data_IF_501401588567
#
_entry.id   IF_501401588567
#
_cell.length_a   1.000
_cell.length_b   1.000
_cell.length_c   1.000
_cell.angle_alpha   90.00
_cell.angle_beta   90.00
_cell.angle_gamma   90.00
#
_symmetry.space_group_name_H-M   'P 1'
#
loop_
_entity.id
_entity.type
_entity.pdbx_description
1 polymer ?
#
# COMPACT_ATOMS: atom_id res chain seq x y z
N UNK A 1 27.51 -0.14 5.55
CA UNK A 1 28.27 0.89 3.94
C UNK A 1 27.22 1.65 3.15
N UNK A 2 27.74 2.80 2.84
CA UNK A 2 26.47 4.02 1.94
C UNK A 2 26.17 3.17 1.21
N UNK A 3 25.05 3.20 0.23
CA UNK A 3 24.53 3.19 -0.60
C UNK A 3 24.51 4.33 -2.20
N UNK A 4 24.57 3.49 -2.89
CA UNK A 4 25.47 4.41 -4.61
C UNK A 4 23.87 4.00 -5.32
N UNK A 5 23.59 4.97 -5.90
CA UNK A 5 23.60 4.63 -7.33
C UNK A 5 24.27 5.17 -8.68
N UNK A 6 24.73 4.14 -9.57
CA UNK A 6 25.06 4.82 -10.79
C UNK A 6 23.94 4.83 -11.98
N UNK A 7 24.36 5.70 -12.93
CA UNK A 7 23.46 6.00 -14.06
C UNK A 7 23.75 6.03 -15.21
N UNK A 8 23.83 5.61 -16.19
CA UNK A 8 24.20 5.58 -17.54
C UNK A 8 23.36 5.61 -18.51
N UNK A 9 23.96 6.98 -19.90
CA UNK A 9 22.73 6.90 -20.76
C UNK A 9 23.31 5.93 -21.72
N UNK A 10 22.21 4.86 -22.41
CA UNK A 10 22.94 4.17 -23.31
C UNK A 10 23.40 4.59 -24.74
N UNK A 11 23.84 4.19 -25.25
CA UNK A 11 24.60 4.53 -26.74
C UNK A 11 23.41 3.77 -27.87
N UNK A 12 23.03 4.31 -28.51
CA UNK A 12 22.39 3.61 -29.84
C UNK A 12 22.22 2.71 -30.40
N UNK A 13 21.63 1.62 -30.09
CA UNK A 13 21.65 0.24 -30.29
C UNK A 13 22.12 -0.74 -29.49
N UNK A 14 22.36 -0.20 -28.16
CA UNK A 14 22.78 -1.18 -26.73
C UNK A 14 21.52 -1.80 -26.25
N UNK A 15 21.30 -3.01 -26.25
CA UNK A 15 20.21 -3.83 -25.64
C UNK A 15 20.86 -4.34 -24.54
N UNK A 16 19.22 -4.75 -23.44
CA UNK A 16 19.28 -4.88 -22.33
C UNK A 16 20.44 -6.28 -22.38
N UNK A 17 20.65 -6.66 -22.91
CA UNK A 17 21.71 -8.36 -22.68
C UNK A 17 23.09 -7.67 -22.80
N UNK A 18 23.33 -6.51 -23.68
CA UNK A 18 24.57 -6.19 -23.22
C UNK A 18 25.14 -5.19 -22.11
N UNK A 19 23.93 -4.56 -21.38
CA UNK A 19 23.91 -4.35 -19.95
C UNK A 19 23.97 -5.32 -19.15
N UNK A 20 23.29 -6.78 -19.46
CA UNK A 20 23.88 -7.56 -18.32
C UNK A 20 25.12 -8.04 -18.12
N UNK A 21 25.57 -8.20 -19.54
CA UNK A 21 26.67 -8.89 -19.54
C UNK A 21 28.11 -8.12 -18.89
N UNK A 22 27.86 -6.38 -18.96
CA UNK A 22 28.90 -4.98 -18.51
C UNK A 22 28.65 -5.79 -17.00
N UNK A 23 27.28 -5.86 -16.56
CA UNK A 23 27.05 -5.96 -14.65
C UNK A 23 27.55 -6.85 -14.48
N UNK A 24 27.58 -8.18 -15.19
CA UNK A 24 28.23 -9.24 -14.79
C UNK A 24 29.85 -9.04 -14.80
N UNK A 25 30.39 -8.38 -15.16
CA UNK A 25 31.87 -8.37 -15.15
C UNK A 25 32.22 -7.24 -14.06
N UNK A 26 31.23 -6.52 -13.40
CA UNK A 26 31.28 -5.76 -12.62
C UNK A 26 31.48 -6.70 -11.27
N UNK A 27 30.33 -7.67 -11.68
CA UNK A 27 30.06 -8.26 -10.62
C UNK A 27 31.47 -9.30 -9.94
N UNK A 28 32.21 -9.54 -11.08
CA UNK A 28 33.66 -10.15 -10.97
C UNK A 28 34.68 -9.73 -10.26
N UNK A 29 34.70 -8.28 -9.93
CA UNK A 29 35.64 -7.70 -9.83
C UNK A 29 35.43 -6.87 -8.66
N UNK A 30 33.88 -6.59 -7.95
CA UNK A 30 33.19 -5.72 -7.24
C UNK A 30 33.80 -5.24 -5.54
N UNK A 31 34.58 -6.85 -5.48
CA UNK A 31 34.78 -7.25 -4.01
C UNK A 31 36.81 -6.89 -3.64
N UNK A 32 36.83 -6.42 -4.66
CA UNK A 32 38.58 -6.15 -4.85
C UNK A 32 38.45 -4.53 -4.07
N UNK A 33 37.20 -4.03 -5.01
CA UNK A 33 37.20 -2.52 -4.72
C UNK A 33 36.17 -2.09 -3.18
N UNK A 34 36.17 -2.86 -2.87
CA UNK A 34 34.72 -3.46 -1.06
C UNK A 34 33.48 -3.12 -1.55
N UNK A 35 33.24 -3.35 -2.51
CA UNK A 35 32.00 -2.54 -3.14
C UNK A 35 30.83 -4.05 -3.78
N UNK A 36 29.47 -4.10 -3.41
CA UNK A 36 28.31 -5.34 -3.45
C UNK A 36 27.47 -4.18 -4.51
N UNK A 37 27.14 -4.98 -5.64
CA UNK A 37 25.90 -4.42 -6.18
C UNK A 37 24.60 -5.32 -5.67
N UNK A 38 23.79 -4.41 -5.58
CA UNK A 38 22.48 -4.99 -5.52
C UNK A 38 21.38 -5.24 -6.44
N UNK A 39 21.41 -4.62 -7.33
CA UNK A 39 20.11 -4.81 -8.11
C UNK A 39 20.52 -3.64 -9.50
N UNK A 40 20.16 -3.74 -10.58
CA UNK A 40 20.29 -2.71 -11.87
C UNK A 40 18.78 -3.30 -12.54
N UNK A 41 18.64 -1.84 -13.20
CA UNK A 41 17.76 -1.41 -14.61
C UNK A 41 17.86 -0.96 -15.61
N UNK A 42 17.34 -1.58 -16.53
CA UNK A 42 17.58 -0.68 -17.78
C UNK A 42 16.22 -0.36 -18.30
N UNK A 43 15.76 1.19 -18.78
CA UNK A 43 14.72 1.52 -19.29
C UNK A 43 15.01 1.97 -20.81
N UNK A 44 15.12 1.35 -21.35
CA UNK A 44 15.02 1.19 -22.71
C UNK A 44 14.56 2.25 -23.81
N UNK A 45 13.24 2.46 -23.27
CA UNK A 45 12.59 4.09 -23.75
C UNK A 45 13.10 5.14 -23.54
N UNK A 46 13.53 5.34 -22.21
CA UNK A 46 14.62 6.32 -21.68
C UNK A 46 16.28 6.69 -21.99
N UNK A 47 16.51 5.28 -22.31
CA UNK A 47 17.74 4.63 -22.38
C UNK A 47 18.53 4.88 -21.74
N UNK A 48 18.18 4.58 -20.48
CA UNK A 48 18.89 4.82 -19.10
C UNK A 48 19.28 3.32 -18.56
N UNK A 49 20.72 3.11 -17.85
CA UNK A 49 20.75 1.76 -16.60
C UNK A 49 20.88 2.69 -15.76
N UNK A 50 20.79 1.90 -14.59
CA UNK A 50 20.66 2.50 -13.13
C UNK A 50 20.98 1.11 -12.36
N UNK A 51 22.18 1.42 -11.72
CA UNK A 51 22.86 -0.13 -10.62
C UNK A 51 22.93 0.94 -9.15
N UNK A 52 22.02 0.05 -8.49
CA UNK A 52 22.76 0.38 -7.00
C UNK A 52 23.37 -0.78 -6.40
N UNK A 53 24.79 0.48 -5.95
CA UNK A 53 25.54 -1.06 -4.99
C UNK A 53 25.75 -0.05 -3.76
N UNK A 54 26.46 -0.87 -2.59
CA UNK A 54 26.70 -0.81 -1.50
C UNK A 54 28.70 -0.41 -1.95
N UNK A 55 29.23 0.82 -1.28
CA UNK A 55 30.01 0.94 -1.46
C UNK A 55 30.79 1.47 -0.22
N UNK A 56 32.05 1.87 -0.08
CA UNK A 56 32.83 2.97 0.73
C UNK A 56 32.73 3.94 0.86
N UNK A 57 32.77 4.62 -0.69
CA UNK A 57 32.31 5.69 -1.26
C UNK A 57 32.01 5.82 -2.87
N UNK A 58 31.56 6.93 -3.56
CA UNK A 58 31.39 6.89 -5.00
C UNK A 58 32.36 6.39 -5.88
N UNK A 59 33.98 7.12 -5.37
CA UNK A 59 35.30 6.53 -6.26
C UNK A 59 35.00 4.79 -6.03
N UNK A 60 34.98 4.43 -4.99
CA UNK A 60 35.26 2.87 -5.29
C UNK A 60 34.31 2.22 -5.89
N UNK A 61 32.97 2.57 -6.67
CA UNK A 61 31.93 2.13 -6.79
C UNK A 61 32.32 2.67 -8.75
N UNK A 62 32.61 3.69 -8.94
CA UNK A 62 33.47 4.04 -10.43
C UNK A 62 34.79 3.17 -10.40
N UNK A 63 35.13 2.82 -9.55
CA UNK A 63 36.93 1.90 -10.15
C UNK A 63 36.57 0.36 -10.25
N UNK A 64 35.26 0.06 -10.10
CA UNK A 64 34.75 -1.13 -10.67
C UNK A 64 34.50 -1.11 -12.37
N UNK A 65 33.68 0.11 -12.59
CA UNK A 65 33.51 0.09 -13.82
C UNK A 65 34.72 0.18 -14.62
N UNK A 66 35.79 1.55 -13.71
CA UNK A 66 36.68 1.78 -14.81
C UNK A 66 37.79 0.22 -15.07
N UNK A 67 37.79 -0.68 -14.38
CA UNK A 67 38.50 -2.04 -14.03
C UNK A 67 38.05 -3.16 -14.67
N UNK A 68 36.53 -2.77 -15.21
CA UNK A 68 36.01 -4.29 -15.44
C UNK A 68 35.45 -3.87 -17.05
N UNK A 69 35.31 -2.67 -17.56
CA UNK A 69 35.06 -2.77 -18.74
C UNK A 69 35.16 -1.32 -19.39
N UNK A 70 35.30 -0.33 -18.47
CA UNK A 70 35.85 1.01 -18.90
C UNK A 70 34.35 2.14 -19.25
N UNK A 71 33.28 1.28 -19.67
CA UNK A 71 31.90 2.34 -18.95
C UNK A 71 31.71 2.58 -18.34
N UNK A 72 31.93 3.91 -17.86
CA UNK A 72 31.70 4.92 -16.73
C UNK A 72 30.39 5.16 -16.55
N UNK A 73 29.86 5.53 -15.38
CA UNK A 73 28.72 6.37 -14.87
C UNK A 73 28.80 7.69 -15.43
N UNK A 74 27.46 8.13 -15.92
CA UNK A 74 27.41 9.53 -16.64
C UNK A 74 27.08 10.19 -15.20
N UNK A 75 26.62 9.81 -14.11
CA UNK A 75 26.27 10.32 -12.92
C UNK A 75 26.48 9.14 -11.67
N UNK A 76 26.99 9.34 -10.71
CA UNK A 76 27.02 8.35 -9.46
C UNK A 76 26.17 9.21 -8.44
N UNK A 77 25.35 8.85 -7.68
CA UNK A 77 24.44 9.66 -6.40
C UNK A 77 24.53 8.83 -5.02
N UNK A 78 24.80 8.88 -3.96
CA UNK A 78 24.63 8.62 -2.83
C UNK A 78 23.47 8.86 -2.77
N UNK A 79 22.36 6.87 -2.24
CA UNK A 79 21.02 6.82 -2.23
C UNK A 79 20.65 6.56 -0.54
N UNK A 80 19.49 7.27 -0.16
CA UNK A 80 19.22 6.99 1.20
C UNK A 80 18.58 5.63 0.94
N UNK A 81 18.91 4.59 1.72
CA UNK A 81 18.54 3.19 1.82
C UNK A 81 16.97 2.84 1.63
N UNK A 82 16.44 3.80 2.56
CA UNK A 82 14.98 3.76 2.73
C UNK A 82 14.10 4.52 1.59
N UNK A 83 14.72 5.08 0.69
CA UNK A 83 14.10 5.80 -0.03
C UNK A 83 14.76 4.83 -2.14
N UNK A 84 15.71 4.46 -1.42
CA UNK A 84 15.61 3.22 -2.77
C UNK A 84 14.77 2.01 -2.73
N UNK A 85 14.51 1.75 -1.64
CA UNK A 85 13.77 0.76 -1.22
C UNK A 85 12.10 0.79 -1.80
N UNK A 86 11.70 2.08 -1.41
CA UNK A 86 10.81 3.09 -1.62
C UNK A 86 10.41 2.93 -2.86
N UNK A 87 11.17 3.34 -3.68
CA UNK A 87 11.36 3.96 -5.03
C UNK A 87 11.63 2.42 -6.21
N UNK A 88 12.06 1.47 -5.54
CA UNK A 88 13.21 0.10 -6.58
C UNK A 88 12.34 -0.87 -6.26
N UNK A 89 11.99 -0.88 -4.97
CA UNK A 89 10.99 -1.97 -4.68
C UNK A 89 11.64 -3.28 -3.60
N UNK A 90 10.80 -2.75 -2.42
CA UNK A 90 10.71 -4.11 -1.52
C UNK A 90 10.13 -4.96 -1.42
N UNK A 91 10.18 -5.25 -2.29
CA UNK A 91 9.07 -6.37 -2.84
C UNK A 91 9.55 -8.49 -2.57
N UNK A 92 9.47 -9.10 -1.83
CA UNK A 92 9.83 -10.08 -1.83
C UNK A 92 9.45 -10.80 -2.81
N UNK A 93 10.70 -11.56 -3.38
CA UNK A 93 10.19 -12.02 -5.16
C UNK A 93 10.87 -13.47 -4.90
N UNK A 94 10.13 -14.30 -5.88
CA UNK A 94 10.53 -15.83 -6.00
C UNK A 94 11.97 -16.10 -6.83
N UNK A 95 12.06 -17.23 -7.19
CA UNK A 95 13.25 -17.26 -7.62
C UNK A 95 13.37 -16.87 -8.83
N UNK A 96 12.31 -16.88 -9.96
CA UNK A 96 12.18 -16.11 -11.19
C UNK A 96 12.22 -14.37 -11.16
N UNK A 97 12.10 -13.72 -9.63
CA UNK A 97 11.95 -12.72 -9.88
C UNK A 97 10.64 -11.90 -9.87
N UNK A 98 9.79 -12.94 -9.47
CA UNK A 98 8.34 -12.10 -9.68
C UNK A 98 8.17 -11.82 -7.87
N UNK A 99 7.48 -10.89 -7.55
CA UNK A 99 7.13 -10.26 -6.37
C UNK A 99 5.94 -11.13 -6.02
N UNK A 100 6.40 -11.74 -4.86
CA UNK A 100 5.79 -12.46 -4.47
C UNK A 100 4.93 -11.88 -2.61
N UNK A 101 3.61 -12.55 -2.80
CA UNK A 101 2.92 -12.34 -1.35
C UNK A 101 3.66 -12.72 -0.29
N UNK A 102 3.25 -11.53 0.53
CA UNK A 102 4.04 -11.86 2.26
C UNK A 102 3.19 -13.11 2.79
N UNK A 103 3.81 -14.05 2.98
CA UNK A 103 3.52 -15.07 3.44
C UNK A 103 2.53 -15.88 3.04
N UNK A 104 2.53 -15.68 1.45
CA UNK A 104 2.37 -16.44 0.42
C UNK A 104 2.77 -17.82 0.11
N UNK A 105 2.38 -19.20 -0.67
CA UNK A 105 2.96 -19.79 -0.91
C UNK A 105 3.91 -19.10 -2.46
N UNK A 106 5.05 -19.72 -2.48
CA UNK A 106 5.89 -19.65 -2.98
C UNK A 106 5.94 -18.86 -4.97
N UNK A 107 4.61 -19.38 -5.59
CA UNK A 107 4.22 -19.22 -6.73
C UNK A 107 2.89 -18.44 -6.42
N UNK A 108 2.69 -17.61 -5.57
CA UNK A 108 1.62 -16.32 -5.70
C UNK A 108 2.67 -15.44 -5.84
N UNK A 109 1.92 -14.71 -7.02
CA UNK A 109 2.37 -13.79 -7.42
C UNK A 109 1.84 -12.08 -6.67
N UNK A 110 1.71 -11.61 -6.37
CA UNK A 110 1.39 -10.38 -5.68
C UNK A 110 0.80 -9.39 -6.98
N UNK A 111 -0.28 -9.30 -6.85
CA UNK A 111 -0.99 -8.27 -7.98
C UNK A 111 -0.64 -7.01 -7.67
N UNK A 112 0.30 -6.50 -7.00
CA UNK A 112 0.15 -4.97 -6.85
C UNK A 112 -1.16 -4.28 -6.01
N UNK A 113 -2.46 -4.49 -6.56
CA UNK A 113 -3.61 -4.18 -5.98
C UNK A 113 -4.23 -4.42 -4.75
N UNK A 114 -4.68 -3.42 -3.78
CA UNK A 114 -5.04 -2.93 -2.46
C UNK A 114 -6.28 -2.68 -2.75
N UNK A 115 -7.25 -3.27 -2.03
CA UNK A 115 -8.51 -2.48 -1.58
C UNK A 115 -7.95 -2.30 0.25
N UNK A 116 -8.01 -0.67 0.31
CA UNK A 116 -8.11 0.17 1.69
C UNK A 116 -9.62 0.37 1.94
N UNK A 117 -9.79 -0.11 3.73
CA UNK A 117 -10.77 0.02 4.74
C UNK A 117 -10.19 1.06 5.64
N UNK A 118 -11.17 2.09 5.70
CA UNK A 118 -11.01 3.13 6.88
C UNK A 118 -12.39 2.82 7.43
N UNK A 119 -12.15 2.40 9.21
CA UNK A 119 -13.32 2.64 9.49
C UNK A 119 -12.82 3.66 10.58
N UNK A 120 -14.21 4.43 10.92
CA UNK A 120 -14.06 5.76 11.72
C UNK A 120 -15.25 5.68 13.17
N UNK A 121 -15.24 6.10 14.14
CA UNK A 121 -16.16 6.33 14.73
C UNK A 121 -17.27 7.53 15.07
N UNK A 122 -18.10 7.76 14.99
CA UNK A 122 -19.01 8.34 14.80
C UNK A 122 -18.97 9.58 15.81
N UNK A 123 -18.74 10.64 15.82
CA UNK A 123 -18.61 11.69 16.83
C UNK A 123 -17.49 11.55 18.12
N UNK A 124 -16.69 10.66 18.05
CA UNK A 124 -15.93 10.03 18.72
C UNK A 124 -15.57 11.05 19.72
N UNK A 125 -14.98 12.64 19.61
CA UNK A 125 -14.31 13.37 20.48
C UNK A 125 -15.79 14.18 21.09
N UNK A 126 -16.93 14.26 20.71
CA UNK A 126 -18.05 14.07 21.47
C UNK A 126 -17.94 13.17 22.87
N UNK A 127 -18.20 12.01 22.18
CA UNK A 127 -18.25 10.89 23.36
C UNK A 127 -17.50 11.07 24.39
N UNK A 128 -16.04 11.16 23.89
CA UNK A 128 -14.99 11.14 24.73
C UNK A 128 -15.34 12.42 26.13
N UNK A 129 -15.81 13.66 25.16
CA UNK A 129 -16.28 14.99 26.10
C UNK A 129 -17.29 14.34 27.12
N UNK A 130 -18.21 14.01 26.73
CA UNK A 130 -19.54 13.47 27.18
C UNK A 130 -19.46 11.98 28.28
N UNK A 131 -18.53 11.38 28.11
CA UNK A 131 -19.00 10.05 29.31
C UNK A 131 -17.42 9.86 29.55
N UNK A 132 -16.43 10.88 29.36
CA UNK A 132 -15.06 10.97 30.15
C UNK A 132 -13.83 9.83 29.57
N UNK A 133 -13.09 9.93 29.82
CA UNK A 133 -12.07 8.78 29.29
C UNK A 133 -12.10 7.56 29.17
N UNK A 134 -12.42 7.23 30.20
CA UNK A 134 -12.59 5.57 30.89
C UNK A 134 -13.87 4.86 30.18
N UNK A 135 -14.73 5.51 29.71
CA UNK A 135 -15.93 5.29 29.31
C UNK A 135 -15.56 5.12 27.75
N UNK A 136 -15.01 6.27 27.01
CA UNK A 136 -14.75 6.67 25.47
C UNK A 136 -13.97 5.46 25.54
N UNK A 137 -12.89 5.25 25.90
CA UNK A 137 -11.44 3.90 25.97
C UNK A 137 -12.41 2.56 25.85
N UNK A 138 -13.38 2.31 26.93
CA UNK A 138 -14.07 1.07 26.54
C UNK A 138 -14.74 0.91 25.17
N UNK A 139 -15.67 1.74 24.93
CA UNK A 139 -16.59 1.81 23.55
C UNK A 139 -15.17 1.80 22.24
N UNK A 140 -13.77 2.30 22.37
CA UNK A 140 -12.94 2.48 22.06
C UNK A 140 -12.28 0.40 21.81
N UNK A 141 -12.40 0.06 22.90
CA UNK A 141 -11.98 -1.72 22.81
C UNK A 141 -13.03 -2.51 22.04
N UNK A 142 -14.73 -2.00 22.46
CA UNK A 142 -15.69 -2.63 21.70
C UNK A 142 -15.42 -2.37 19.86
N UNK A 143 -15.04 -1.35 19.81
CA UNK A 143 -14.91 -1.15 18.24
C UNK A 143 -13.68 -1.85 17.46
N UNK A 144 -13.00 -1.67 18.53
CA UNK A 144 -11.56 -2.46 17.95
C UNK A 144 -11.37 -3.88 18.29
N UNK A 145 -12.46 -4.81 19.19
CA UNK A 145 -12.71 -5.53 18.60
C UNK A 145 -13.57 -6.67 17.94
N UNK A 146 -14.95 -6.07 17.50
CA UNK A 146 -15.68 -5.86 16.38
C UNK A 146 -14.90 -6.10 14.65
N UNK A 147 -14.23 -5.12 14.74
CA UNK A 147 -13.27 -4.39 13.82
C UNK A 147 -12.48 -5.85 13.72
N UNK A 148 -11.48 -6.19 14.29
CA UNK A 148 -10.69 -7.36 14.06
C UNK A 148 -10.94 -8.95 14.24
N UNK A 149 -12.12 -8.91 14.84
CA UNK A 149 -12.90 -10.01 14.66
C UNK A 149 -13.34 -10.00 12.70
N UNK A 150 -13.89 -9.33 12.61
CA UNK A 150 -14.33 -9.36 11.08
C UNK A 150 -13.08 -9.27 9.67
N UNK A 151 -11.93 -8.57 10.42
CA UNK A 151 -10.93 -8.70 9.48
C UNK A 151 -10.47 -10.00 9.61
N UNK A 152 -10.10 -10.57 10.72
CA UNK A 152 -9.55 -11.78 11.18
C UNK A 152 -10.49 -13.30 9.86
N UNK A 153 -11.64 -13.03 10.40
CA UNK A 153 -12.86 -13.48 9.51
C UNK A 153 -13.27 -13.81 8.18
N UNK A 154 -12.22 -12.31 7.37
CA UNK A 154 -12.43 -11.93 5.74
C UNK A 154 -11.27 -11.63 5.61
N UNK A 155 -9.97 -12.46 5.89
CA UNK A 155 -8.33 -12.01 5.55
C UNK A 155 -8.04 -10.49 5.46
N UNK A 156 -8.46 -9.97 5.99
CA UNK A 156 -8.35 -8.26 6.46
C UNK A 156 -6.58 -8.14 6.80
N UNK A 157 -5.71 -7.56 6.30
CA UNK A 157 -4.76 -6.82 7.75
C UNK A 157 -5.13 -5.54 8.04
N UNK A 158 -5.31 -5.17 9.27
CA UNK A 158 -5.12 -4.28 10.01
C UNK A 158 -3.49 -3.64 9.50
N UNK A 159 -3.75 -2.24 9.33
CA UNK A 159 -2.31 -1.62 8.66
C UNK A 159 -1.97 -0.83 9.85
N UNK A 160 -2.86 0.07 10.63
CA UNK A 160 -2.76 1.03 11.68
C UNK A 160 -4.19 1.20 12.60
N UNK A 161 -4.24 1.38 13.76
CA UNK A 161 -5.40 2.20 14.42
C UNK A 161 -5.12 4.09 14.03
N UNK A 162 -5.85 4.42 13.76
CA UNK A 162 -6.35 6.10 13.71
C UNK A 162 -6.77 6.66 15.14
N UNK A 163 -6.81 6.21 16.07
CA UNK A 163 -7.21 6.82 17.51
C UNK A 163 -8.78 6.20 17.35
N UNK A 164 -9.92 7.23 16.59
CA UNK A 164 -11.28 6.65 16.64
C UNK A 164 -11.47 5.39 15.84
N UNK A 165 -10.56 4.48 14.65
CA UNK A 165 -10.96 4.22 13.72
C UNK A 165 -9.01 2.98 13.24
N UNK A 166 -9.58 2.34 12.53
CA UNK A 166 -9.05 1.35 11.50
C UNK A 166 -8.50 1.62 10.28
N UNK A 167 -7.35 2.17 9.55
CA UNK A 167 -6.79 1.50 8.31
C UNK A 167 -6.44 -0.27 8.32
N UNK A 168 -7.37 -0.78 7.45
CA UNK A 168 -7.12 -2.10 6.52
C UNK A 168 -6.61 -2.26 5.31
N UNK A 169 -6.54 -3.55 5.40
CA UNK A 169 -6.10 -3.85 3.56
C UNK A 169 -6.53 -5.15 3.48
N UNK A 170 -6.89 -5.63 1.91
CA UNK A 170 -7.61 -6.61 1.41
C UNK A 170 -7.13 -6.61 0.04
N UNK A 171 -6.89 -8.19 -0.83
CA UNK A 171 -6.22 -8.53 -1.76
C UNK A 171 -7.36 -8.26 -2.24
N UNK A 172 -8.30 -8.86 -1.76
CA UNK A 172 -10.24 -9.10 -2.42
C UNK A 172 -11.06 -7.93 -1.90
N UNK A 173 -11.48 -7.27 -3.05
CA UNK A 173 -12.61 -5.78 -2.99
C UNK A 173 -13.56 -6.54 -2.07
N UNK A 174 -14.21 -7.52 -2.64
CA UNK A 174 -15.33 -8.53 -2.32
C UNK A 174 -15.13 -8.55 -0.92
N UNK A 175 -13.88 -9.32 -0.24
CA UNK A 175 -13.69 -9.58 1.02
C UNK A 175 -13.85 -8.31 1.45
N UNK A 176 -13.32 -6.84 1.42
CA UNK A 176 -13.16 -5.68 1.96
C UNK A 176 -14.99 -5.08 2.44
N UNK A 177 -15.59 -5.45 1.16
CA UNK A 177 -16.91 -4.99 1.46
C UNK A 177 -17.67 -6.20 2.43
N UNK A 178 -17.32 -7.23 2.17
CA UNK A 178 -18.37 -8.17 3.24
C UNK A 178 -17.72 -7.68 4.90
N UNK A 179 -16.17 -7.43 5.18
CA UNK A 179 -15.66 -6.95 6.30
C UNK A 179 -16.52 -5.78 6.12
N UNK A 180 -16.86 -4.51 5.74
CA UNK A 180 -17.30 -3.39 5.97
C UNK A 180 -18.65 -3.60 6.25
N UNK A 181 -19.69 -4.86 5.73
CA UNK A 181 -20.90 -4.62 6.13
C UNK A 181 -20.99 -5.65 7.35
N UNK A 182 -19.87 -6.67 7.26
CA UNK A 182 -20.25 -7.53 8.82
C UNK A 182 -19.93 -6.77 10.38
N UNK A 183 -18.78 -5.69 10.15
CA UNK A 183 -19.06 -4.91 10.99
C UNK A 183 -19.92 -4.13 11.31
N UNK A 184 -20.78 -3.23 9.69
CA UNK A 184 -22.14 -2.60 10.24
C UNK A 184 -23.49 -3.27 11.21
N UNK A 185 -23.35 -4.80 10.87
CA UNK A 185 -24.16 -5.52 11.10
C UNK A 185 -23.76 -5.98 12.75
N UNK A 186 -22.31 -6.30 13.21
CA UNK A 186 -22.09 -6.56 14.59
C UNK A 186 -22.15 -5.41 15.15
N UNK A 187 -22.05 -4.27 14.87
CA UNK A 187 -22.10 -2.86 15.50
C UNK A 187 -23.65 -2.79 15.85
N UNK A 188 -24.90 -2.70 14.64
CA UNK A 188 -26.12 -2.99 15.12
C UNK A 188 -26.76 -4.02 16.24
N UNK A 189 -25.95 -5.06 16.08
CA UNK A 189 -26.77 -5.82 17.12
C UNK A 189 -25.94 -5.13 18.39
N UNK A 190 -24.74 -4.96 18.57
CA UNK A 190 -24.35 -4.37 19.66
C UNK A 190 -25.60 -3.34 20.21
N UNK A 191 -25.26 -1.77 19.41
CA UNK A 191 -26.36 -0.96 19.60
C UNK A 191 -27.65 -1.75 19.92
N UNK A 192 -28.20 -2.97 19.58
CA UNK A 192 -29.83 -3.12 19.91
C UNK A 192 -29.22 -3.78 21.31
N UNK A 193 -28.58 -4.50 21.88
CA UNK A 193 -27.89 -4.47 22.78
C UNK A 193 -27.87 -3.89 23.90
N UNK A 194 -27.34 -2.58 24.00
CA UNK A 194 -26.85 -1.45 24.37
C UNK A 194 -27.08 -0.15 24.16
N UNK A 195 -28.62 0.09 24.45
CA UNK A 195 -29.64 1.55 23.90
C UNK A 195 -28.74 2.64 24.23
N UNK A 196 -28.63 2.67 25.30
CA UNK A 196 -27.79 3.78 25.94
C UNK A 196 -26.77 4.71 25.78
N UNK A 197 -25.99 3.35 24.59
CA UNK A 197 -24.96 3.60 24.11
C UNK A 197 -24.42 3.16 22.69
N UNK A 198 -25.11 3.79 21.76
CA UNK A 198 -25.37 3.21 20.78
C UNK A 198 -23.61 3.33 19.65
N UNK A 199 -22.94 2.68 19.24
CA UNK A 199 -21.65 2.47 18.55
C UNK A 199 -22.11 2.67 17.52
N UNK A 200 -21.91 3.75 16.82
CA UNK A 200 -21.76 3.94 15.24
C UNK A 200 -20.68 4.37 14.56
N UNK A 201 -20.32 3.77 13.22
CA UNK A 201 -19.17 3.94 12.47
C UNK A 201 -19.42 4.54 10.96
N UNK A 202 -18.60 5.13 10.55
CA UNK A 202 -18.44 5.02 8.77
C UNK A 202 -17.43 4.24 8.28
N UNK A 203 -18.05 3.79 7.34
CA UNK A 203 -16.58 3.19 6.16
C UNK A 203 -16.47 3.69 5.37
N UNK A 204 -14.90 4.08 4.94
CA UNK A 204 -14.88 4.21 3.14
C UNK A 204 -13.64 3.25 3.00
N UNK A 205 -14.10 2.48 1.87
CA UNK A 205 -12.76 1.78 0.95
C UNK A 205 -12.51 2.34 -0.56
N UNK A 206 -11.33 2.07 -0.87
CA UNK A 206 -11.06 2.35 -2.43
C UNK A 206 -10.29 1.12 -2.60
N UNK A 207 -10.08 0.78 -3.49
CA UNK A 207 -9.14 -0.27 -4.60
C UNK A 207 -8.28 0.14 -5.95
N UNK A 208 -7.17 0.25 -5.66
CA UNK A 208 -5.99 0.80 -6.45
C UNK A 208 -4.47 0.18 -6.37
N UNK A 209 -3.15 0.71 -6.61
CA UNK A 209 -2.13 0.16 -6.58
C UNK A 209 -1.32 1.38 -5.28
N UNK A 210 -1.83 0.89 -3.91
CA UNK A 210 -0.84 1.50 -2.88
C UNK A 210 0.71 1.17 -2.77
N UNK A 211 1.52 2.14 -2.37
CA UNK A 211 3.04 2.12 -2.17
C UNK A 211 2.86 1.58 -0.78
N UNK A 212 3.81 0.71 -0.21
CA UNK A 212 4.09 0.04 0.39
C UNK A 212 5.02 0.15 1.16
N UNK A 213 5.27 0.27 2.45
CA UNK A 213 6.98 0.94 3.09
C UNK A 213 6.56 0.70 4.40
N UNK A 214 7.60 -0.05 4.96
CA UNK A 214 7.64 -0.49 6.66
C UNK A 214 6.50 -0.48 6.83
N UNK A 215 5.62 -1.92 6.54
CA UNK A 215 4.61 -2.21 6.55
C UNK A 215 3.24 -1.21 6.66
N UNK A 216 3.44 0.24 6.16
CA UNK A 216 1.97 0.92 5.97
C UNK A 216 1.92 0.86 4.43
N UNK A 217 1.14 1.63 4.03
CA UNK A 217 0.36 1.97 2.88
C UNK A 217 -0.04 3.50 2.53
N UNK A 218 0.83 4.11 1.94
CA UNK A 218 0.92 5.53 1.27
C UNK A 218 -0.04 5.31 -0.82
N UNK A 219 -0.44 6.56 -1.04
CA UNK A 219 -0.21 7.18 -1.74
C UNK A 219 -1.58 7.27 -2.00
N UNK A 220 -2.34 7.76 -3.26
CA UNK A 220 -3.84 8.33 -4.08
C UNK A 220 -4.91 7.43 -3.51
N UNK A 221 -4.45 5.51 -3.49
CA UNK A 221 -5.51 4.92 -3.00
C UNK A 221 -6.15 5.43 -1.40
N UNK A 222 -5.42 5.52 -0.82
CA UNK A 222 -5.30 5.51 0.50
C UNK A 222 -5.79 6.63 1.38
N UNK A 223 -5.17 7.80 0.18
CA UNK A 223 -6.30 8.86 0.65
C UNK A 223 -7.61 8.71 -0.30
N UNK A 224 -8.05 8.56 -0.77
CA UNK A 224 -9.01 8.21 -1.60
C UNK A 224 -9.99 7.21 -0.57
N UNK A 225 -9.76 6.54 0.48
CA UNK A 225 -10.17 5.63 1.43
C UNK A 225 -10.69 6.38 2.34
N UNK A 226 -9.84 7.04 2.99
CA UNK A 226 -9.92 8.05 4.09
C UNK A 226 -10.81 9.32 3.71
N UNK A 227 -10.96 9.69 2.33
CA UNK A 227 -11.86 10.79 2.18
C UNK A 227 -12.93 10.32 1.80
N UNK A 228 -13.65 8.97 1.46
CA UNK A 228 -14.68 7.82 1.72
C UNK A 228 -15.16 8.04 2.45
N UNK A 229 -14.04 7.69 3.51
CA UNK A 229 -14.72 7.63 5.08
C UNK A 229 -15.41 9.04 5.67
N UNK A 230 -14.17 9.96 5.54
CA UNK A 230 -14.87 11.66 6.08
C UNK A 230 -15.77 11.82 5.77
N UNK A 231 -16.35 11.18 4.44
CA UNK A 231 -17.49 11.66 3.80
C UNK A 231 -18.65 10.68 3.94
N UNK A 232 -18.50 9.77 4.36
CA UNK A 232 -19.48 8.90 4.66
C UNK A 232 -20.41 9.52 6.04
N UNK A 233 -22.02 9.06 5.80
CA UNK A 233 -22.50 9.37 6.71
C UNK A 233 -22.67 8.18 7.80
N UNK A 234 -23.25 8.18 9.36
CA UNK A 234 -23.28 7.44 10.03
C UNK A 234 -23.95 6.30 9.78
N UNK A 235 -23.12 5.00 10.09
CA UNK A 235 -23.29 3.88 9.23
C UNK A 235 -23.39 3.46 7.96
N UNK A 236 -22.67 4.72 7.21
CA UNK A 236 -22.53 4.41 5.73
C UNK A 236 -21.15 3.70 5.13
N UNK A 237 -21.73 2.89 4.39
CA UNK A 237 -20.01 2.31 3.61
C UNK A 237 -20.05 2.80 2.33
N UNK A 238 -19.13 3.49 2.36
CA UNK A 238 -18.76 4.38 0.95
C UNK A 238 -17.55 3.80 0.26
N UNK A 239 -17.52 3.49 -1.33
CA UNK A 239 -16.89 2.47 -1.83
C UNK A 239 -16.48 3.61 -3.28
N UNK A 240 -15.18 3.30 -3.41
CA UNK A 240 -14.45 4.13 -5.03
C UNK A 240 -15.25 2.85 -6.25
N UNK A 241 -15.77 4.04 -7.15
CA UNK A 241 -16.06 3.23 -8.69
C UNK A 241 -15.45 1.77 -8.71
N UNK A 242 -14.05 1.51 -8.42
CA UNK A 242 -12.90 0.62 -8.52
C UNK A 242 -13.99 -0.90 -8.19
N UNK A 243 -14.17 -0.68 -7.10
CA UNK A 243 -14.98 -1.75 -5.81
C UNK A 243 -16.18 -2.21 -6.39
N UNK A 244 -17.76 -1.85 -6.91
CA UNK A 244 -17.99 -2.76 -7.78
C UNK A 244 -18.12 -3.34 -9.28
N UNK A 245 -16.89 -2.56 -9.52
CA UNK A 245 -16.56 -3.37 -10.86
C UNK A 245 -15.39 -4.50 -10.31
N UNK A 246 -15.19 -4.76 -9.55
CA UNK A 246 -14.18 -5.53 -9.14
C UNK A 246 -14.99 -6.85 -8.39
N UNK A 247 -16.05 -6.32 -8.06
CA UNK A 247 -17.13 -7.30 -7.04
C UNK A 247 -18.20 -7.68 -8.44
N UNK A 248 -17.99 -7.65 -9.57
CA UNK A 248 -19.00 -8.47 -10.30
C UNK A 248 -19.39 -9.75 -10.16
N UNK A 249 -20.76 -10.27 -9.72
CA UNK A 249 -20.61 -11.48 -9.74
C UNK A 249 -20.56 -12.30 -8.26
N UNK A 250 -20.45 -11.44 -7.02
CA UNK A 250 -20.19 -11.54 -5.93
C UNK A 250 -21.54 -11.14 -5.22
N UNK A 251 -22.63 -11.29 -5.35
CA UNK A 251 -23.84 -10.80 -5.01
C UNK A 251 -23.80 -9.43 -3.38
N UNK A 252 -23.26 -8.50 -3.99
CA UNK A 252 -22.88 -7.43 -3.39
C UNK A 252 -23.77 -6.54 -4.06
N UNK A 253 -24.76 -6.04 -3.52
CA UNK A 253 -25.31 -4.70 -3.52
C UNK A 253 -24.58 -3.23 -3.44
N UNK A 254 -24.50 -2.24 -4.75
CA UNK A 254 -24.08 -1.30 -4.20
C UNK A 254 -25.12 -0.03 -4.91
N UNK A 255 -25.53 0.91 -4.40
CA UNK A 255 -26.06 2.30 -4.45
C UNK A 255 -25.09 3.38 -5.31
N UNK A 256 -25.53 3.77 -6.68
CA UNK A 256 -24.75 4.31 -6.76
C UNK A 256 -25.05 6.23 -6.74
N UNK A 257 -23.44 6.68 -5.92
CA UNK A 257 -24.52 8.42 -5.44
C UNK A 257 -23.49 8.90 -6.38
N UNK A 258 -22.85 8.52 -7.83
CA UNK A 258 -22.74 9.90 -8.80
C UNK A 258 -21.27 9.91 -7.95
N UNK A 259 -20.91 11.74 -8.94
CA UNK A 259 -19.07 12.55 -8.36
C UNK A 259 -19.66 13.13 -6.63
N UNK A 260 -18.59 12.33 -6.29
CA UNK A 260 -18.52 13.34 -4.76
C UNK A 260 -17.30 14.06 -4.91
N UNK A 261 -17.25 15.33 -4.70
CA UNK A 261 -16.48 16.50 -4.35
C UNK A 261 -15.02 15.90 -2.88
N UNK A 262 -13.90 15.49 -3.27
CA UNK A 262 -13.28 15.07 -2.09
C UNK A 262 -12.46 16.60 -1.73
N UNK A 263 -12.13 16.52 -0.35
CA UNK A 263 -11.12 17.22 -0.06
C UNK A 263 -9.47 16.95 -0.43
N UNK A 264 -9.19 17.59 -1.44
CA UNK A 264 -7.06 17.40 -1.79
C UNK A 264 -7.53 16.27 -3.51
N UNK A 265 -8.88 15.93 -3.59
CA UNK A 265 -8.81 15.86 -5.20
C UNK A 265 -9.18 16.79 -6.71
N UNK A 266 -8.89 17.07 -7.43
CA UNK A 266 -8.85 18.10 -8.25
C UNK A 266 -9.76 18.23 -9.44
N UNK A 267 -10.76 16.50 -9.51
CA UNK A 267 -11.52 16.16 -9.75
C UNK A 267 -12.31 15.61 -9.06
N UNK A 268 -13.96 15.52 -9.35
CA UNK A 268 -15.24 14.95 -8.47
C UNK A 268 -14.81 13.25 -9.24
N UNK A 269 -15.05 12.71 -7.46
CA UNK A 269 -14.76 11.15 -7.90
C UNK A 269 -16.32 10.14 -7.42
N UNK A 270 -16.21 9.55 -8.27
CA UNK A 270 -17.15 8.00 -8.51
C UNK A 270 -17.42 7.72 -7.42
N UNK A 271 -18.49 7.81 -6.54
CA UNK A 271 -18.47 6.83 -5.17
C UNK A 271 -20.11 5.87 -5.54
N UNK A 272 -20.20 4.89 -4.79
CA UNK A 272 -21.34 3.95 -4.91
C UNK A 272 -21.31 4.07 -2.84
N UNK A 273 -22.76 3.80 -2.37
CA UNK A 273 -22.87 2.88 -1.00
C UNK A 273 -23.07 1.40 -1.28
N UNK A 274 -22.32 0.65 -0.41
CA UNK A 274 -22.45 -0.90 -0.12
C UNK A 274 -23.62 -0.71 0.59
N UNK A 275 -24.59 -1.56 0.52
CA UNK A 275 -26.03 -2.04 0.93
C UNK A 275 -24.89 -3.13 2.21
N UNK A 276 -25.75 -2.95 3.82
CA UNK A 276 -25.73 -3.77 4.57
C UNK A 276 -26.69 -4.48 5.56
N UNK A 277 -28.08 -3.99 5.28
CA UNK A 277 -28.75 -3.93 5.77
C UNK A 277 -29.85 -4.90 4.52
N UNK A 278 -29.63 -6.75 4.78
CA UNK A 278 -30.01 -7.47 4.42
C UNK A 278 -30.45 -8.64 5.06
#
# INVERSE_FOLDING_TARGET
MPLYMDIHNLPEGTTAEDVAKAHAKDMEIQRKHGVEYTKYWVNESCRKVFCLAHAPNAEAAEQVHREAHGLMPDKIIEVQPELAEGFLGGVETNAAGAAIFPGGGADVRDPGIRTVLFTDIVNSTTLTQSLGDEAALALLGVHDTIVRDALSALGGREVKHTGDGIMASFVSAASAVRCAIQIQRELDKHAQANPERPLKVRVGAAAGEPVEQNNDLFGSTVQLAARLCAHAKPEQILVSNAIPDLCIGKGLLFEELGELVLKGFGCPVRAHAAAWTQ
#
